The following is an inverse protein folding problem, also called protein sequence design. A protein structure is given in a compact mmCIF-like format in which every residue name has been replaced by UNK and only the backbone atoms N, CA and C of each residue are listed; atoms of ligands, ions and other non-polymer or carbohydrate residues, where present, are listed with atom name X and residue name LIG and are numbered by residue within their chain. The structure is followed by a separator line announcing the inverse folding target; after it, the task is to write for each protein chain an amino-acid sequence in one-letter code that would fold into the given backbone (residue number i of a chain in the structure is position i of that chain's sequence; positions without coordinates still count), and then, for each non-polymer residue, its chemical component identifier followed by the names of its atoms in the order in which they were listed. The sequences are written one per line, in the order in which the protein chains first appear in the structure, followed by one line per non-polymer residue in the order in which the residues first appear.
data_IF_058462988051
#
_entry.id   IF_058462988051
#
_cell.length_a   1.000
_cell.length_b   1.000
_cell.length_c   1.000
_cell.angle_alpha   90.00
_cell.angle_beta   90.00
_cell.angle_gamma   90.00
#
_symmetry.space_group_name_H-M   'P 1'
#
loop_
_entity.id
_entity.type
_entity.pdbx_description
1 polymer ?
#
# COMPACT_ATOMS: atom_id res chain seq x y z
N UNK A 1 -0.89 10.58 -9.37
CA UNK A 1 -0.60 11.26 -7.73
C UNK A 1 -0.19 9.53 -6.81
N UNK A 2 0.44 9.31 -6.05
CA UNK A 2 1.06 8.25 -5.55
C UNK A 2 1.08 8.50 -4.04
N UNK A 3 0.18 7.57 -3.04
CA UNK A 3 0.05 8.31 -1.55
C UNK A 3 0.30 6.71 -0.04
N UNK A 4 0.62 6.75 0.56
CA UNK A 4 0.72 5.61 1.24
C UNK A 4 0.56 6.00 2.61
N UNK A 5 -1.26 5.90 2.19
CA UNK A 5 -2.06 6.06 3.07
C UNK A 5 -3.17 4.81 2.76
N UNK A 6 -3.75 4.26 3.61
CA UNK A 6 -4.81 3.30 2.87
C UNK A 6 -6.46 4.57 3.05
N UNK A 7 -6.95 3.80 1.90
CA UNK A 7 -8.13 4.98 1.79
C UNK A 7 -9.48 4.16 2.83
N UNK A 8 -9.09 4.58 3.99
CA UNK A 8 -10.44 3.80 5.32
C UNK A 8 -11.14 4.87 5.66
N UNK A 9 -11.74 5.95 5.40
CA UNK A 9 -12.45 6.73 6.49
C UNK A 9 -13.79 6.26 7.01
N UNK A 10 -14.48 5.80 6.22
CA UNK A 10 -15.40 5.09 5.87
C UNK A 10 -15.33 3.50 6.71
N UNK A 11 -16.47 3.55 7.39
CA UNK A 11 -16.27 1.70 8.10
C UNK A 11 -16.92 0.58 6.92
N UNK A 12 -17.09 -0.23 7.41
CA UNK A 12 -17.65 -1.84 6.55
C UNK A 12 -18.85 -1.63 6.33
N UNK A 13 -19.86 -0.97 7.20
CA UNK A 13 -20.94 -0.83 7.08
C UNK A 13 -21.42 0.33 6.74
N UNK A 14 -20.65 1.17 5.92
CA UNK A 14 -21.37 2.22 5.23
C UNK A 14 -21.77 1.63 3.88
N UNK A 15 -23.65 2.39 3.92
CA UNK A 15 -24.72 1.71 3.09
C UNK A 15 -24.46 2.00 1.66
N UNK A 16 -23.68 2.77 0.99
CA UNK A 16 -23.15 3.08 -0.39
C UNK A 16 -22.24 2.82 -0.98
N UNK A 17 -21.64 2.88 -1.75
CA UNK A 17 -20.62 2.81 -3.07
C UNK A 17 -19.88 4.20 -2.44
N UNK A 18 -18.18 4.34 -2.14
CA UNK A 18 -17.77 4.93 -2.31
C UNK A 18 -16.57 5.21 -3.03
N UNK A 19 -15.59 5.93 -3.34
CA UNK A 19 -14.26 6.21 -4.07
C UNK A 19 -13.60 6.36 -2.93
N UNK A 20 -13.73 6.90 -1.58
CA UNK A 20 -12.92 7.69 -0.66
C UNK A 20 -12.30 8.69 -1.07
N UNK A 21 -11.26 9.09 0.17
CA UNK A 21 -10.46 10.37 -0.11
C UNK A 21 -9.71 10.37 -1.70
N UNK A 22 -9.46 9.29 -2.14
CA UNK A 22 -8.73 9.21 -3.68
C UNK A 22 -9.90 9.50 -4.53
N UNK A 23 -11.31 9.19 -5.04
CA UNK A 23 -12.50 9.74 -5.56
C UNK A 23 -12.82 10.79 -5.59
N UNK A 24 -12.62 11.37 -4.47
CA UNK A 24 -13.13 13.16 -3.79
C UNK A 24 -11.92 14.10 -4.83
N UNK A 25 -10.44 13.41 -4.63
CA UNK A 25 -9.59 14.34 -5.07
C UNK A 25 -10.00 14.15 -6.45
N UNK A 26 -9.58 12.87 -6.96
CA UNK A 26 -9.57 12.95 -8.67
C UNK A 26 -10.81 13.76 -9.34
N UNK A 27 -12.03 13.45 -8.45
CA UNK A 27 -13.08 14.48 -9.28
C UNK A 27 -12.75 15.88 -8.78
N UNK A 28 -12.46 16.16 -7.93
CA UNK A 28 -12.22 17.68 -7.33
C UNK A 28 -11.08 18.34 -8.74
N UNK A 29 -9.89 17.89 -8.57
CA UNK A 29 -8.96 17.84 -9.27
C UNK A 29 -8.86 17.49 -11.33
N UNK A 30 -9.69 16.99 -11.64
CA UNK A 30 -10.30 16.61 -12.85
C UNK A 30 -11.04 17.97 -13.53
N UNK A 31 -12.13 18.45 -12.13
CA UNK A 31 -12.76 20.06 -12.45
C UNK A 31 -12.59 20.87 -12.18
N UNK A 32 -11.39 20.91 -12.17
CA UNK A 32 -10.60 22.34 -12.08
C UNK A 32 -9.22 22.65 -13.07
N UNK A 33 -9.04 21.15 -13.92
CA UNK A 33 -8.05 21.63 -14.66
C UNK A 33 -8.45 20.55 -16.32
N UNK A 34 -9.14 21.50 -16.65
CA UNK A 34 -9.40 21.12 -18.33
C UNK A 34 -8.16 20.87 -19.06
N UNK A 35 -8.08 19.30 -19.56
CA UNK A 35 -7.01 18.95 -20.36
C UNK A 35 -5.86 18.36 -19.64
N UNK A 36 -6.26 17.95 -17.93
CA UNK A 36 -5.72 17.21 -17.26
C UNK A 36 -6.58 15.87 -16.94
N UNK A 37 -5.50 15.38 -16.91
CA UNK A 37 -6.12 13.41 -16.12
C UNK A 37 -5.19 13.25 -14.89
N UNK A 38 -6.10 13.23 -14.05
CA UNK A 38 -5.55 12.66 -12.49
C UNK A 38 -5.90 11.41 -12.34
N UNK A 39 -4.81 10.67 -11.95
CA UNK A 39 -5.16 9.12 -11.53
C UNK A 39 -4.46 9.54 -9.82
N UNK A 40 -4.80 8.29 -9.21
CA UNK A 40 -4.27 7.59 -8.11
C UNK A 40 -3.78 6.31 -8.16
N UNK A 41 -2.57 6.10 -7.40
CA UNK A 41 -1.65 5.29 -7.39
C UNK A 41 -1.64 5.07 -5.76
N UNK A 42 -1.87 3.66 -4.88
CA UNK A 42 -1.65 3.51 -3.90
C UNK A 42 -0.54 3.06 -3.99
N UNK A 43 0.29 3.35 -3.17
CA UNK A 43 1.74 3.29 -2.34
C UNK A 43 1.87 2.11 -1.34
N UNK A 44 2.70 1.58 -0.85
CA UNK A 44 3.13 0.85 0.28
C UNK A 44 2.16 1.55 1.44
N UNK A 45 1.44 1.10 2.43
CA UNK A 45 0.16 1.93 3.04
C UNK A 45 -0.29 0.90 3.74
N UNK A 46 0.55 -0.20 4.10
CA UNK A 46 -0.14 -1.70 5.13
C UNK A 46 -0.12 -1.14 6.49
N UNK A 47 1.02 -0.28 6.56
CA UNK A 47 1.13 -0.15 8.65
C UNK A 47 0.78 1.27 8.25
N UNK A 48 -0.16 2.07 7.50
CA UNK A 48 -0.38 3.40 7.47
C UNK A 48 -1.51 3.64 6.63
N UNK A 49 -2.42 3.84 8.16
CA UNK A 49 -3.98 4.28 8.36
C UNK A 49 -4.39 5.96 8.36
N UNK A 50 -6.01 6.30 7.48
CA UNK A 50 -6.24 7.83 7.74
C UNK A 50 -6.53 7.42 9.24
N UNK A 51 -6.83 6.37 9.83
CA UNK A 51 -7.44 6.26 11.66
C UNK A 51 -7.10 7.20 12.35
N UNK A 52 -5.66 7.38 12.91
CA UNK A 52 -5.20 8.45 13.47
C UNK A 52 -5.39 9.58 13.32
N UNK A 53 -5.59 10.13 11.40
CA UNK A 53 -5.68 11.78 11.38
C UNK A 53 -6.96 11.87 11.23
N UNK A 54 -7.91 11.29 10.88
CA UNK A 54 -9.24 11.43 10.08
C UNK A 54 -10.47 12.25 11.63
N UNK A 55 -10.71 13.14 11.15
CA UNK A 55 -11.91 13.89 12.41
C UNK A 55 -13.06 12.92 12.46
N UNK A 56 -13.55 11.94 11.76
CA UNK A 56 -14.86 11.17 11.72
C UNK A 56 -14.56 10.30 10.81
N UNK A 57 -15.77 9.43 10.80
CA UNK A 57 -15.96 8.26 10.11
C UNK A 57 -16.94 8.50 8.79
N UNK A 58 -16.80 9.99 7.89
CA UNK A 58 -17.81 9.92 7.35
C UNK A 58 -17.80 10.92 6.27
N UNK A 59 -18.50 11.71 5.00
CA UNK A 59 -18.38 11.91 3.96
C UNK A 59 -17.48 13.62 4.54
N UNK A 60 -18.07 13.89 5.34
CA UNK A 60 -16.79 15.21 5.96
C UNK A 60 -15.66 15.23 6.29
N UNK A 61 -14.93 13.85 6.85
CA UNK A 61 -13.44 13.68 6.62
C UNK A 61 -13.11 13.12 5.60
N UNK A 62 -13.69 12.25 4.35
CA UNK A 62 -13.37 12.42 3.52
C UNK A 62 -12.92 13.60 2.59
N UNK A 63 -13.94 14.20 2.72
CA UNK A 63 -13.15 16.10 1.93
C UNK A 63 -11.92 16.58 2.49
N UNK A 64 -12.54 16.48 4.49
CA UNK A 64 -11.40 16.96 4.96
C UNK A 64 -9.91 16.46 4.97
N UNK A 65 -9.53 15.20 4.53
CA UNK A 65 -8.30 14.61 4.36
C UNK A 65 -7.83 14.75 3.01
N UNK A 66 -9.04 14.78 1.54
CA UNK A 66 -9.12 14.68 0.37
C UNK A 66 -8.54 16.65 -0.29
N UNK A 67 -9.19 17.63 0.95
CA UNK A 67 -8.69 19.03 0.27
C UNK A 67 -7.58 19.23 0.86
N UNK A 68 -6.65 18.60 1.83
CA UNK A 68 -5.77 18.60 2.14
C UNK A 68 -4.33 17.90 1.12
N UNK A 69 -4.95 17.00 0.26
CA UNK A 69 -4.54 16.31 -0.53
C UNK A 69 -4.30 17.35 -2.14
N UNK A 70 -5.69 17.65 -2.31
CA UNK A 70 -5.71 18.70 -3.38
C UNK A 70 -4.97 19.96 -2.97
N UNK A 71 -4.70 20.53 -1.97
CA UNK A 71 -3.87 21.30 -2.01
C UNK A 71 -2.44 21.32 -1.71
N UNK A 72 -1.66 20.36 -1.19
CA UNK A 72 -0.68 19.59 -1.35
C UNK A 72 -0.13 19.34 -3.33
N UNK A 73 -1.02 18.77 -4.00
CA UNK A 73 -1.16 18.91 -5.09
C UNK A 73 -0.94 20.03 -6.03
N UNK A 74 -1.86 20.59 -5.78
CA UNK A 74 -2.01 22.42 -6.58
C UNK A 74 -0.70 23.01 -6.04
N UNK A 75 0.33 23.06 -4.92
CA UNK A 75 0.70 23.28 -4.57
C UNK A 75 1.83 22.76 -5.61
N UNK A 76 2.35 21.37 -5.57
CA UNK A 76 3.44 20.59 -6.23
C UNK A 76 3.23 21.15 -8.19
N UNK A 77 1.99 21.17 -8.50
CA UNK A 77 1.41 21.48 -9.87
C UNK A 77 2.26 23.16 -10.11
N UNK A 78 2.15 24.42 -9.52
CA UNK A 78 2.46 25.65 -9.64
C UNK A 78 4.11 25.18 -9.16
N UNK A 79 4.66 24.40 -8.30
CA UNK A 79 6.19 24.16 -8.33
C UNK A 79 6.80 24.21 -9.87
N UNK A 80 8.06 24.63 -10.50
CA UNK A 80 9.08 24.48 -11.40
C UNK A 80 9.77 23.21 -11.44
N UNK A 81 9.22 22.52 -12.55
CA UNK A 81 9.47 20.93 -12.51
C UNK A 81 10.37 21.16 -13.58
N UNK A 82 11.30 20.21 -13.72
CA UNK A 82 12.22 20.07 -14.76
C UNK A 82 11.46 19.10 -15.48
N UNK A 83 10.94 19.27 -16.97
CA UNK A 83 10.84 18.63 -17.66
C UNK A 83 12.15 17.51 -18.34
N UNK A 84 11.56 16.41 -18.51
CA UNK A 84 12.43 15.46 -19.00
C UNK A 84 12.24 14.69 -20.79
N UNK A 85 12.22 14.74 -21.59
CA UNK A 85 11.81 14.34 -23.41
C UNK A 85 11.90 12.94 -23.05
N UNK A 86 10.74 12.43 -23.05
CA UNK A 86 10.24 11.13 -23.06
C UNK A 86 10.88 10.25 -24.17
N UNK A 87 12.28 10.00 -24.39
CA UNK A 87 13.08 9.29 -25.29
C UNK A 87 12.67 7.75 -25.08
N UNK A 88 12.79 7.36 -23.78
CA UNK A 88 12.68 6.04 -24.06
C UNK A 88 11.47 5.57 -22.61
N UNK A 89 10.65 3.88 -23.26
CA UNK A 89 9.86 3.74 -22.06
C UNK A 89 10.52 2.29 -21.89
N UNK A 90 11.03 2.22 -20.46
CA UNK A 90 11.46 0.85 -20.40
C UNK A 90 10.14 -0.06 -19.75
N UNK A 91 10.16 -1.42 -19.66
CA UNK A 91 9.31 -2.52 -19.17
C UNK A 91 10.05 -3.40 -18.62
N UNK A 92 9.78 -3.62 -16.96
CA UNK A 92 10.33 -5.11 -16.17
C UNK A 92 9.61 -5.63 -15.79
N UNK A 93 9.60 -7.13 -15.95
CA UNK A 93 8.78 -7.81 -15.00
C UNK A 93 9.56 -9.65 -14.62
N UNK A 94 9.05 -9.57 -13.50
CA UNK A 94 9.78 -10.98 -13.18
C UNK A 94 8.46 -11.25 -12.05
N UNK A 95 8.72 -12.52 -12.46
CA UNK A 95 7.53 -13.77 -10.82
C UNK A 95 8.01 -14.07 -10.09
N UNK A 96 7.85 -13.42 -8.86
CA UNK A 96 8.27 -14.03 -7.45
C UNK A 96 7.19 -15.32 -6.90
N UNK A 97 8.46 -16.65 -6.75
CA UNK A 97 7.67 -17.39 -5.91
C UNK A 97 7.74 -17.44 -4.62
N UNK A 98 6.43 -17.77 -3.65
CA UNK A 98 6.27 -17.20 -2.45
C UNK A 98 6.44 -18.48 -1.98
N UNK A 99 7.08 -18.47 -0.80
CA UNK A 99 6.70 -19.90 0.14
C UNK A 99 6.09 -18.88 2.01
N UNK A 100 5.31 -19.71 2.16
CA UNK A 100 4.55 -19.60 3.57
C UNK A 100 4.73 -20.18 4.59
N UNK A 101 5.09 -19.63 5.15
CA UNK A 101 5.24 -19.92 6.69
C UNK A 101 3.95 -19.23 7.63
N UNK A 102 2.69 -20.23 8.12
CA UNK A 102 1.85 -20.16 9.04
C UNK A 102 2.43 -19.95 10.78
N UNK A 103 2.56 -18.73 11.30
CA UNK A 103 3.26 -18.60 12.71
C UNK A 103 2.13 -18.65 13.63
N UNK A 104 2.70 -19.55 14.92
CA UNK A 104 1.86 -18.87 16.27
C UNK A 104 2.47 -17.39 16.43
N UNK A 105 1.25 -16.89 16.40
CA UNK A 105 1.77 -15.34 17.49
C UNK A 105 1.28 -15.50 18.92
N UNK A 106 2.53 -15.29 19.02
CA UNK A 106 2.78 -14.79 20.64
C UNK A 106 1.57 -13.90 21.42
N UNK A 107 0.53 -14.01 21.93
CA UNK A 107 -0.30 -13.17 22.16
C UNK A 107 0.26 -12.88 23.58
N UNK A 108 0.91 -13.34 24.32
CA UNK A 108 1.27 -12.59 25.46
C UNK A 108 2.70 -11.55 25.68
N UNK A 109 3.11 -11.23 24.02
CA UNK A 109 3.95 -9.92 23.52
C UNK A 109 2.85 -8.96 23.08
N UNK A 110 1.49 -9.08 23.50
CA UNK A 110 0.31 -7.84 22.83
C UNK A 110 0.87 -7.00 24.43
N UNK A 111 0.85 -5.27 24.29
CA UNK A 111 1.07 -4.62 25.11
C UNK A 111 -0.13 -4.83 26.15
N UNK A 112 -0.02 -4.79 27.21
CA UNK A 112 -1.11 -4.42 28.39
C UNK A 112 -2.12 -3.06 27.50
N UNK A 113 -1.34 -1.81 27.16
CA UNK A 113 -1.88 -0.52 27.39
C UNK A 113 -2.74 -0.33 25.87
N UNK A 114 -3.31 -1.80 25.18
CA UNK A 114 -4.14 -1.80 23.68
C UNK A 114 -5.29 -1.04 23.99
N UNK A 115 -5.89 -0.39 23.65
CA UNK A 115 -7.20 -0.10 23.43
C UNK A 115 -8.32 -1.13 22.75
N UNK A 116 -9.82 -1.07 23.19
CA UNK A 116 -10.89 -1.88 22.98
C UNK A 116 -10.84 -2.43 21.75
N UNK A 117 -10.27 -1.63 20.87
CA UNK A 117 -10.54 -1.50 19.21
C UNK A 117 -9.18 -2.41 18.75
N UNK A 118 -8.20 -2.08 19.27
CA UNK A 118 -6.88 -2.99 18.72
C UNK A 118 -6.92 -4.36 19.48
N UNK A 119 -7.89 -4.65 20.03
CA UNK A 119 -8.33 -6.09 20.88
C UNK A 119 -8.95 -6.77 20.05
N UNK A 120 -10.18 -6.21 19.51
CA UNK A 120 -10.72 -6.78 19.01
C UNK A 120 -9.98 -6.98 17.36
N UNK A 121 -9.07 -6.06 17.05
CA UNK A 121 -8.70 -6.24 15.28
C UNK A 121 -7.40 -7.65 15.47
N UNK A 122 -7.08 -7.74 17.10
CA UNK A 122 -6.16 -8.74 17.11
C UNK A 122 -6.99 -10.39 17.66
N UNK A 123 -8.58 -10.21 18.29
CA UNK A 123 -8.73 -11.73 18.17
C UNK A 123 -9.82 -11.75 16.42
N UNK A 124 -9.65 -10.47 15.66
CA UNK A 124 -10.25 -10.49 14.29
C UNK A 124 -8.73 -11.34 13.43
N UNK A 125 -7.98 -10.85 13.87
CA UNK A 125 -6.59 -11.66 13.20
C UNK A 125 -6.44 -12.73 13.68
N UNK A 126 -6.51 -13.46 14.75
CA UNK A 126 -6.59 -14.49 15.46
C UNK A 126 -7.46 -15.63 14.35
N UNK A 127 -8.87 -15.06 14.03
CA UNK A 127 -9.68 -15.78 13.78
C UNK A 127 -9.06 -15.74 11.78
N UNK A 128 -8.74 -14.51 11.31
CA UNK A 128 -8.34 -14.65 10.06
C UNK A 128 -7.17 -15.97 9.74
N UNK A 129 -6.29 -15.67 10.69
CA UNK A 129 -4.65 -16.57 10.86
C UNK A 129 -5.30 -17.96 11.05
N UNK A 130 -6.66 -18.47 11.99
CA UNK A 130 -6.63 -19.79 11.91
C UNK A 130 -7.43 -20.26 10.60
N UNK A 131 -8.79 -19.51 9.71
CA UNK A 131 -9.28 -19.56 8.58
C UNK A 131 -8.08 -19.63 7.42
N UNK A 132 -6.94 -19.37 7.72
CA UNK A 132 -5.70 -19.35 6.21
C UNK A 132 -5.04 -20.65 6.87
N UNK A 133 -5.09 -21.22 8.22
CA UNK A 133 -4.56 -22.47 8.16
C UNK A 133 -5.19 -23.62 7.73
N UNK A 134 -6.61 -23.56 7.99
CA UNK A 134 -7.35 -24.54 7.38
C UNK A 134 -7.48 -24.68 5.56
N UNK A 135 -7.44 -23.46 5.31
CA UNK A 135 -7.34 -23.75 3.58
C UNK A 135 -5.65 -22.96 2.62
N UNK A 136 -5.02 -23.59 3.34
CA UNK A 136 -3.83 -23.32 2.38
C UNK A 136 -3.53 -23.49 1.08
N UNK A 137 -4.94 -24.03 0.12
CA UNK A 137 -4.31 -23.90 -1.24
C UNK A 137 -5.32 -22.70 -1.34
N UNK A 138 -5.70 -21.99 -0.59
CA UNK A 138 -6.24 -20.36 -1.09
C UNK A 138 -4.70 -19.40 -1.02
N UNK A 139 -3.71 -19.39 -0.47
CA UNK A 139 -2.64 -18.93 -0.55
C UNK A 139 -1.77 -18.96 -2.15
N UNK A 140 -1.56 -17.56 -2.42
CA UNK A 140 -0.85 -17.68 -3.56
C UNK A 140 0.24 -18.39 -3.82
N UNK A 141 1.05 -18.55 -5.01
CA UNK A 141 2.15 -19.14 -5.01
C UNK A 141 2.91 -18.18 -5.82
N UNK A 142 2.38 -17.34 -6.31
CA UNK A 142 3.60 -16.26 -7.35
C UNK A 142 3.00 -14.62 -6.90
N UNK A 143 3.60 -14.24 -6.80
CA UNK A 143 3.42 -12.93 -7.27
C UNK A 143 4.00 -11.99 -9.33
N UNK A 144 3.39 -11.44 -9.36
CA UNK A 144 4.20 -10.64 -10.12
C UNK A 144 4.74 -9.22 -10.11
N UNK A 145 6.05 -9.33 -9.98
CA UNK A 145 6.50 -7.59 -9.60
C UNK A 145 6.85 -7.19 -11.34
N UNK A 146 6.48 -5.85 -11.23
CA UNK A 146 6.67 -5.16 -13.11
C UNK A 146 7.57 -3.69 -12.43
N UNK A 147 8.15 -3.63 -13.74
CA UNK A 147 8.61 -1.76 -13.09
C UNK A 147 8.89 -1.74 -14.73
N UNK A 148 8.13 0.13 -14.70
CA UNK A 148 7.88 1.19 -15.70
C UNK A 148 8.68 2.11 -15.73
N UNK A 149 9.72 2.05 -16.58
CA UNK A 149 10.84 3.13 -16.33
C UNK A 149 10.15 4.20 -17.43
N UNK A 150 9.62 5.69 -17.15
CA UNK A 150 9.55 6.85 -17.96
C UNK A 150 10.28 7.99 -17.77
N UNK A 151 11.70 7.98 -18.87
CA UNK A 151 12.85 8.84 -18.57
C UNK A 151 13.79 8.36 -17.57
N UNK A 152 13.73 9.10 -16.48
CA UNK A 152 14.85 8.63 -15.41
C UNK A 152 13.75 8.38 -14.37
N UNK A 153 12.48 7.99 -14.57
CA UNK A 153 11.49 7.97 -13.47
C UNK A 153 11.00 6.31 -13.80
N UNK A 154 11.16 5.81 -12.36
CA UNK A 154 10.54 4.45 -12.24
C UNK A 154 9.62 4.10 -11.32
N UNK A 155 8.35 3.36 -11.97
CA UNK A 155 7.47 2.87 -11.44
C UNK A 155 7.21 1.60 -10.90
N UNK A 156 7.49 1.07 -9.91
CA UNK A 156 7.55 -0.41 -8.94
C UNK A 156 6.21 -1.06 -8.62
N UNK A 157 5.37 -1.73 -9.79
CA UNK A 157 4.19 -2.46 -9.77
C UNK A 157 4.07 -4.16 -8.52
N UNK A 158 3.58 -3.77 -7.78
CA UNK A 158 3.66 -4.88 -6.83
C UNK A 158 2.22 -5.52 -6.40
N UNK A 159 1.56 -6.68 -6.03
CA UNK A 159 0.05 -6.94 -5.84
C UNK A 159 0.30 -7.04 -3.81
N UNK A 160 0.93 -6.58 -2.96
CA UNK A 160 0.91 -6.99 -1.94
C UNK A 160 0.33 -5.55 -1.44
N UNK A 161 -0.27 -5.54 -0.24
CA UNK A 161 -0.39 -4.41 0.73
C UNK A 161 0.71 -4.61 2.00
N UNK A 162 2.05 -3.87 0.98
CA UNK A 162 3.27 -4.34 2.05
C UNK A 162 2.86 -2.56 3.08
N UNK A 163 3.97 -2.89 3.82
CA UNK A 163 4.34 -2.24 4.58
C UNK A 163 5.22 -1.16 3.96
N UNK A 164 4.78 0.75 4.36
CA UNK A 164 5.63 1.49 4.17
C UNK A 164 7.41 1.14 4.63
N UNK A 165 7.86 0.36 5.58
CA UNK A 165 8.98 0.05 5.71
C UNK A 165 9.59 -0.35 3.84
N UNK A 166 9.32 -1.28 3.33
CA UNK A 166 9.81 -1.76 1.91
C UNK A 166 9.86 -0.44 0.73
N UNK A 167 9.36 1.02 1.06
CA UNK A 167 9.81 2.01 0.22
C UNK A 167 11.08 2.27 0.14
N UNK A 168 11.87 2.10 1.45
CA UNK A 168 13.23 1.72 1.60
C UNK A 168 14.57 0.65 0.70
N UNK A 169 13.47 -0.07 -0.03
CA UNK A 169 14.03 -0.65 -1.45
C UNK A 169 14.34 -0.01 -2.55
N UNK A 170 13.64 0.86 -2.75
CA UNK A 170 13.69 1.77 -3.91
C UNK A 170 14.24 3.37 -3.44
N UNK A 171 14.86 4.16 -4.44
CA UNK A 171 15.03 5.35 -4.58
C UNK A 171 14.04 6.51 -5.03
N UNK A 172 13.25 6.97 -3.49
CA UNK A 172 12.38 7.89 -3.89
C UNK A 172 12.54 9.08 -4.49
N UNK A 173 13.88 9.15 -4.99
CA UNK A 173 13.59 10.70 -5.52
C UNK A 173 13.94 10.29 -6.82
N UNK A 174 13.64 9.61 -7.25
CA UNK A 174 13.74 9.11 -8.93
C UNK A 174 12.57 7.37 -8.74
N UNK A 175 11.83 6.99 -8.23
CA UNK A 175 11.12 5.71 -7.92
C UNK A 175 10.21 5.73 -7.03
N UNK A 176 9.03 5.21 -7.50
CA UNK A 176 7.88 5.01 -6.45
C UNK A 176 7.33 3.46 -7.08
N UNK A 177 7.00 3.23 -5.07
CA UNK A 177 6.64 1.97 -5.16
C UNK A 177 4.78 2.14 -4.98
N UNK A 178 4.40 0.98 -6.06
CA UNK A 178 2.73 1.18 -5.92
C UNK A 178 2.22 -0.31 -5.44
N UNK A 179 1.95 -0.55 -5.01
CA UNK A 179 0.83 -1.84 -4.22
C UNK A 179 -0.07 -1.48 -5.26
N UNK A 180 -0.53 -3.21 -4.53
CA UNK A 180 -2.47 -2.86 -5.24
C UNK A 180 -2.35 -3.44 -6.97
N UNK A 181 -1.23 -3.43 -7.30
CA UNK A 181 -1.12 -3.93 -8.96
C UNK A 181 -0.41 -4.96 -9.26
N UNK A 182 -0.93 -5.76 -10.74
CA UNK A 182 -0.54 -6.99 -10.91
C UNK A 182 -1.26 -8.13 -10.15
N UNK A 183 -2.81 -8.06 -9.48
CA UNK A 183 -3.02 -8.73 -8.50
C UNK A 183 -3.70 -8.18 -7.37
N UNK A 184 -3.72 -9.19 -5.97
CA UNK A 184 -4.01 -8.52 -4.30
C UNK A 184 -3.96 -9.77 -3.95
N UNK A 185 -2.25 -9.42 -3.21
CA UNK A 185 -1.44 -10.16 -2.44
C UNK A 185 -2.07 -9.55 -0.78
N UNK A 186 -1.96 -10.52 0.22
CA UNK A 186 -2.25 -10.54 1.80
C UNK A 186 -1.37 -9.12 1.78
N UNK A 187 -1.41 -8.93 3.41
CA UNK A 187 -0.42 -7.99 4.10
C UNK A 187 0.82 -8.55 4.53
N UNK A 188 2.15 -7.45 3.29
CA UNK A 188 3.26 -7.98 4.36
C UNK A 188 4.13 -7.09 5.07
N UNK A 189 4.15 -7.71 6.06
CA UNK A 189 5.15 -7.20 7.78
C UNK A 189 6.39 -6.80 7.61
N UNK A 190 6.77 -5.90 7.89
CA UNK A 190 8.51 -5.99 7.75
C UNK A 190 9.14 -7.19 8.40
N UNK A 191 10.36 -7.70 8.41
CA UNK A 191 11.37 -9.08 8.85
C UNK A 191 11.43 -8.73 10.00
N UNK A 192 11.83 -7.64 10.54
CA UNK A 192 12.64 -7.37 12.29
C UNK A 192 11.09 -6.54 12.81
N UNK A 193 9.92 -6.18 12.36
CA UNK A 193 8.70 -5.53 13.08
C UNK A 193 8.78 -6.75 14.45
N UNK A 194 8.65 -5.76 15.65
CA UNK A 194 8.42 -6.64 16.85
C UNK A 194 6.92 -6.17 17.70
N UNK A 195 6.50 -5.77 17.25
CA UNK A 195 5.00 -5.87 17.49
C UNK A 195 4.00 -6.33 16.93
N UNK A 196 2.83 -6.92 17.67
CA UNK A 196 1.77 -6.98 16.85
C UNK A 196 0.42 -6.37 16.30
N UNK A 197 0.22 -6.58 15.14
CA UNK A 197 -0.55 -6.09 14.44
C UNK A 197 -2.16 -6.70 13.76
N UNK A 198 -2.99 -6.68 13.08
CA UNK A 198 -4.17 -7.50 12.64
C UNK A 198 -3.04 -7.73 11.30
N UNK A 199 -2.44 -7.29 10.61
CA UNK A 199 -1.15 -7.47 9.47
C UNK A 199 -0.51 -8.51 9.43
N UNK A 200 0.21 -8.77 11.02
CA UNK A 200 0.88 -10.25 11.48
C UNK A 200 0.40 -11.38 11.32
N UNK A 201 -1.07 -11.33 11.44
CA UNK A 201 -1.63 -12.43 11.57
C UNK A 201 -2.41 -13.02 9.84
N UNK A 202 -2.11 -12.12 8.80
CA UNK A 202 -2.61 -12.43 7.77
C UNK A 202 -1.60 -12.48 6.93
N UNK A 203 -0.31 -12.02 7.25
CA UNK A 203 1.25 -12.12 6.62
C UNK A 203 1.18 -13.57 7.10
N UNK A 204 1.55 -14.49 5.19
CA UNK A 204 2.12 -15.67 5.70
C UNK A 204 3.20 -15.69 4.70
N UNK A 205 4.04 -14.83 4.75
CA UNK A 205 5.46 -15.28 3.67
C UNK A 205 6.11 -15.04 4.14
N UNK A 206 7.04 -16.26 3.94
CA UNK A 206 8.85 -16.39 4.63
C UNK A 206 9.23 -15.02 4.95
N UNK A 207 10.57 -15.18 5.60
CA UNK A 207 11.16 -14.38 5.81
C UNK A 207 12.40 -13.81 4.42
N UNK A 208 12.56 -15.63 3.92
CA UNK A 208 13.07 -15.95 2.57
C UNK A 208 12.50 -14.90 1.09
N UNK A 209 10.94 -15.82 1.36
CA UNK A 209 9.87 -14.41 0.31
C UNK A 209 10.56 -13.06 0.41
N UNK A 210 9.94 -12.53 2.03
CA UNK A 210 10.47 -11.16 1.83
C UNK A 210 11.48 -10.37 1.63
N UNK A 211 13.00 -11.28 1.98
CA UNK A 211 14.18 -10.96 1.23
C UNK A 211 14.11 -10.91 -0.48
N UNK A 212 13.87 -11.49 -0.72
CA UNK A 212 13.75 -11.88 -2.35
C UNK A 212 13.04 -10.63 -2.80
N UNK A 213 11.77 -10.85 -2.10
CA UNK A 213 11.07 -9.65 -2.85
C UNK A 213 11.70 -7.82 -2.37
N UNK A 214 12.46 -7.67 -1.18
CA UNK A 214 13.22 -6.85 -1.22
C UNK A 214 14.60 -6.44 -1.84
N UNK A 215 15.03 -7.72 -2.76
CA UNK A 215 15.84 -7.87 -3.59
C UNK A 215 15.52 -7.49 -5.62
N UNK A 216 14.21 -7.85 -5.38
CA UNK A 216 13.18 -7.72 -6.65
C UNK A 216 13.07 -6.33 -6.95
N UNK A 217 12.21 -5.58 -5.63
CA UNK A 217 12.16 -4.48 -5.43
C UNK A 217 13.09 -3.44 -6.13
N UNK A 218 14.44 -3.09 -5.76
CA UNK A 218 15.35 -2.79 -5.40
C UNK A 218 15.85 -3.01 -7.11
N UNK A 219 16.01 -4.34 -7.63
CA UNK A 219 16.70 -4.15 -9.36
C UNK A 219 15.26 -3.28 -9.87
N UNK A 220 13.79 -3.92 -9.98
CA UNK A 220 12.83 -3.21 -10.49
C UNK A 220 12.83 -1.60 -10.30
N UNK A 221 13.09 -1.05 -8.84
CA UNK A 221 13.39 0.55 -8.66
C UNK A 221 14.62 0.90 -9.69
N UNK A 222 16.18 0.23 -10.63
CA UNK A 222 17.22 0.28 -11.20
C UNK A 222 17.07 0.07 -12.21
N UNK A 223 16.24 -0.84 -12.70
CA UNK A 223 16.81 -1.45 -14.30
C UNK A 223 16.77 -0.39 -14.97
N UNK A 224 17.58 -0.53 -16.21
CA UNK A 224 18.18 0.28 -17.07
C UNK A 224 17.39 -0.41 -18.60
#
# INVERSE_FOLDING_TARGET
MIHNCHPTIHTGDTPYFTAEYPGYVISQLNEAHEGMHFTFLQGAAGDVSTRFTRPSQDEEAVRYLGNKMIEKIEKMCAEKCQIYPLHEIGYFSEFLKLEHVIRTIDLHKVRNDISPREKEEIELGAKASAYIAQHPEKLLSVYLISGLKLGPYHLVFCPSEAFSSYIRCIDPSVSALVCYANGYGPYMTGIDDDFITYECFTDTLSDDTKKRYMELLAKAGKFV
#
